data_IF_514613087400
#
_entry.id   IF_514613087400
#
_cell.length_a   1.000
_cell.length_b   1.000
_cell.length_c   1.000
_cell.angle_alpha   90.00
_cell.angle_beta   90.00
_cell.angle_gamma   90.00
#
_symmetry.space_group_name_H-M   'P 1'
#
loop_
_entity.id
_entity.type
_entity.pdbx_description
1 polymer ?
#
# COMPACT_ATOMS: atom_id res chain seq x y z
N UNK A 1 -5.30 -23.25 -3.87
CA UNK A 1 -5.92 -21.88 -2.90
C UNK A 1 -5.21 -22.49 -1.23
N UNK A 2 -4.79 -21.42 -0.56
CA UNK A 2 -4.09 -21.04 0.31
C UNK A 2 -4.61 -21.79 1.76
N UNK A 3 -4.17 -22.53 2.52
CA UNK A 3 -5.10 -22.77 3.66
C UNK A 3 -4.28 -21.40 4.72
N UNK A 4 -5.81 -21.01 5.34
CA UNK A 4 -5.24 -19.72 6.22
C UNK A 4 -6.36 -20.35 7.77
N UNK A 5 -5.30 -19.42 8.96
CA UNK A 5 -5.95 -19.39 10.02
C UNK A 5 -5.84 -18.80 11.06
N UNK A 6 -7.13 -17.86 11.57
CA UNK A 6 -6.42 -16.62 12.36
C UNK A 6 -5.35 -16.79 13.20
N UNK A 7 -5.01 -15.55 13.29
CA UNK A 7 -3.46 -15.02 13.11
C UNK A 7 -2.34 -15.27 12.42
N UNK A 8 -2.36 -16.06 11.63
CA UNK A 8 -0.94 -16.13 10.31
C UNK A 8 -0.87 -14.51 10.00
N UNK A 9 0.51 -14.48 10.16
CA UNK A 9 1.70 -12.96 9.39
C UNK A 9 2.07 -13.78 8.48
N UNK A 10 1.57 -12.80 7.34
CA UNK A 10 1.84 -12.88 6.22
C UNK A 10 3.23 -12.20 5.97
N UNK A 11 3.60 -13.08 4.84
CA UNK A 11 5.73 -12.29 4.56
C UNK A 11 5.75 -11.26 4.71
N UNK A 12 6.05 -9.88 5.16
CA UNK A 12 6.63 -8.61 4.64
C UNK A 12 6.83 -7.69 3.80
N UNK A 13 6.32 -6.93 3.35
CA UNK A 13 7.23 -6.05 2.04
C UNK A 13 7.50 -4.87 2.10
N UNK A 14 8.84 -4.64 2.38
CA UNK A 14 9.38 -3.43 2.05
C UNK A 14 9.20 -2.77 0.43
N UNK A 15 9.02 -1.39 0.50
CA UNK A 15 8.59 -1.29 -0.71
C UNK A 15 9.21 0.28 -0.69
N UNK A 16 10.50 1.03 -1.22
CA UNK A 16 11.00 2.30 -1.52
C UNK A 16 10.42 2.64 -2.09
N UNK A 17 9.86 4.18 -2.53
CA UNK A 17 9.21 5.21 -3.38
C UNK A 17 10.38 6.04 -3.41
N UNK A 18 10.91 6.40 -5.10
CA UNK A 18 11.79 7.22 -5.35
C UNK A 18 11.34 8.58 -5.93
N UNK A 19 11.77 9.65 -6.49
CA UNK A 19 10.99 10.55 -7.50
C UNK A 19 10.69 10.25 -8.37
N UNK A 20 11.46 9.48 -9.35
CA UNK A 20 11.44 8.95 -10.52
C UNK A 20 10.04 7.45 -10.79
N UNK A 21 9.77 6.76 -9.14
CA UNK A 21 8.76 6.18 -9.57
C UNK A 21 7.14 6.98 -9.63
N UNK A 22 7.58 7.84 -9.10
CA UNK A 22 6.44 8.78 -8.95
C UNK A 22 6.00 9.41 -10.25
N UNK A 23 6.92 9.92 -10.78
CA UNK A 23 6.86 9.82 -12.57
C UNK A 23 6.40 9.21 -13.56
N UNK A 24 6.78 7.67 -13.48
CA UNK A 24 6.87 6.79 -13.61
C UNK A 24 5.31 6.35 -13.56
N UNK A 25 4.83 6.37 -12.60
CA UNK A 25 3.48 6.06 -11.96
C UNK A 25 2.16 7.04 -12.34
N UNK A 26 2.88 8.58 -12.61
CA UNK A 26 2.38 9.47 -13.43
C UNK A 26 1.54 9.16 -14.91
N UNK A 27 2.53 8.78 -15.65
CA UNK A 27 2.35 8.17 -16.86
C UNK A 27 2.11 6.97 -17.22
N UNK A 28 1.36 6.17 -16.38
CA UNK A 28 1.12 5.22 -16.58
C UNK A 28 -0.16 5.22 -15.80
N UNK A 29 -0.36 5.89 -15.09
CA UNK A 29 -1.91 5.90 -14.57
C UNK A 29 -2.73 7.34 -15.00
N UNK A 30 -2.23 8.16 -15.41
CA UNK A 30 -2.68 9.22 -16.29
C UNK A 30 -3.00 10.42 -15.02
N UNK A 31 -2.47 10.05 -13.53
CA UNK A 31 -2.98 10.99 -12.67
C UNK A 31 -1.55 11.50 -12.42
N UNK A 32 -1.21 13.02 -13.39
CA UNK A 32 -0.34 14.30 -13.65
C UNK A 32 -0.88 15.44 -12.26
N UNK A 33 -1.42 14.95 -11.03
CA UNK A 33 -1.56 16.36 -9.96
C UNK A 33 -0.17 16.20 -9.69
N UNK A 34 -0.01 17.64 -9.93
CA UNK A 34 1.47 18.35 -9.29
C UNK A 34 1.88 18.13 -7.62
N UNK A 35 0.82 17.72 -6.93
CA UNK A 35 1.96 16.98 -5.35
C UNK A 35 2.69 15.82 -5.75
N UNK A 36 2.28 15.42 -6.45
CA UNK A 36 3.06 14.36 -6.60
C UNK A 36 4.68 14.43 -7.51
N UNK A 37 4.71 15.67 -8.20
CA UNK A 37 6.31 15.45 -8.51
C UNK A 37 6.54 16.91 -8.67
N UNK A 38 5.65 18.48 -8.06
CA UNK A 38 6.22 19.88 -7.69
C UNK A 38 6.31 20.13 -6.57
N UNK A 39 7.68 20.29 -5.56
CA UNK A 39 7.46 20.36 -4.57
C UNK A 39 7.05 22.00 -4.12
N UNK A 40 6.72 22.90 -5.06
CA UNK A 40 6.53 24.18 -5.13
C UNK A 40 4.76 24.17 -4.91
N UNK A 41 4.11 23.45 -5.73
CA UNK A 41 2.51 23.11 -5.55
C UNK A 41 2.57 22.41 -4.02
N UNK A 42 3.41 21.10 -3.58
CA UNK A 42 2.80 20.50 -2.57
C UNK A 42 2.87 21.34 -1.39
N UNK A 43 3.70 22.40 -1.56
CA UNK A 43 3.62 23.65 -0.30
C UNK A 43 3.00 24.35 -0.67
N UNK A 44 2.14 24.83 -1.48
CA UNK A 44 0.97 25.50 -1.76
C UNK A 44 -0.49 24.86 -1.21
N UNK A 45 -0.36 23.71 -1.38
CA UNK A 45 -1.04 23.12 -0.36
C UNK A 45 -1.42 22.20 0.87
N UNK A 46 0.25 22.96 1.31
CA UNK A 46 0.35 22.82 2.94
C UNK A 46 0.79 21.45 3.18
N UNK A 47 1.53 20.62 2.26
CA UNK A 47 1.83 19.76 2.46
C UNK A 47 3.25 19.28 3.23
N UNK A 48 3.88 18.67 3.40
CA UNK A 48 5.50 18.75 3.48
C UNK A 48 6.43 19.03 3.17
N UNK A 49 6.24 18.11 1.62
CA UNK A 49 6.92 17.64 0.52
C UNK A 49 5.64 17.27 -0.67
N UNK A 50 6.24 16.61 -1.87
CA UNK A 50 5.93 16.02 -2.77
C UNK A 50 5.75 14.15 -2.05
N UNK A 51 4.68 13.52 -2.60
CA UNK A 51 3.88 12.58 -1.83
C UNK A 51 3.63 11.42 -3.07
N UNK A 52 3.99 10.13 -2.46
CA UNK A 52 3.23 9.63 -3.06
C UNK A 52 1.74 9.02 -3.66
N UNK A 53 1.20 9.28 -5.05
CA UNK A 53 0.18 8.91 -5.16
C UNK A 53 -0.61 7.71 -4.35
N UNK A 54 -1.91 7.89 -3.75
CA UNK A 54 -2.44 7.03 -2.70
C UNK A 54 -2.65 5.94 -3.76
N UNK A 55 -2.99 5.62 -4.74
CA UNK A 55 -3.61 4.16 -5.68
C UNK A 55 -2.11 3.42 -5.57
N UNK A 56 -1.07 4.40 -5.55
CA UNK A 56 0.10 3.90 -5.83
C UNK A 56 0.69 2.82 -4.08
N UNK A 57 0.61 3.27 -3.13
CA UNK A 57 0.42 2.70 -2.02
C UNK A 57 -0.46 1.94 -1.67
N UNK A 58 -1.73 2.00 -2.23
CA UNK A 58 -3.18 1.34 -2.10
C UNK A 58 -2.44 -0.04 -2.81
N UNK A 59 -1.96 -0.16 -4.61
CA UNK A 59 -1.61 -0.84 -5.18
C UNK A 59 -0.33 -1.91 -4.52
N UNK A 60 0.55 -1.23 -4.05
CA UNK A 60 1.45 -1.67 -3.05
C UNK A 60 1.44 -2.63 -1.71
N UNK A 61 0.49 -2.16 -1.21
CA UNK A 61 0.33 -2.56 -0.10
C UNK A 61 -0.68 -4.07 -0.75
N UNK A 62 -1.41 -4.06 -1.68
CA UNK A 62 -2.34 -5.29 -1.95
C UNK A 62 -1.24 -6.70 -2.05
N UNK A 63 -0.09 -6.22 -2.85
CA UNK A 63 1.06 -6.92 -3.02
C UNK A 63 1.61 -8.02 -1.96
N UNK A 64 1.68 -7.83 -0.27
CA UNK A 64 1.82 -8.22 0.67
C UNK A 64 0.91 -9.47 0.76
N UNK A 65 -0.40 -9.43 0.54
CA UNK A 65 -1.53 -10.29 0.16
C UNK A 65 -1.18 -11.19 -1.14
N UNK A 66 -1.21 -10.50 -2.17
CA UNK A 66 -1.38 -11.30 -4.02
C UNK A 66 -0.24 -12.14 -3.89
N UNK A 67 1.01 -11.54 -3.68
CA UNK A 67 2.27 -12.37 -3.45
C UNK A 67 2.58 -13.38 -2.62
N UNK A 68 1.58 -13.59 -1.48
CA UNK A 68 1.48 -14.87 -1.03
C UNK A 68 0.61 -15.78 -1.07
N UNK A 69 -0.94 -15.17 -2.61
CA UNK A 69 -1.90 -15.86 -3.18
C UNK A 69 -1.07 -17.11 -3.62
N UNK A 70 -1.94 -17.95 -4.37
CA UNK A 70 -1.13 -18.87 -5.49
C UNK A 70 -1.73 -18.73 -6.74
N UNK A 71 -2.89 -17.88 -6.59
CA UNK A 71 -3.88 -17.56 -7.79
C UNK A 71 -4.24 -15.86 -7.25
N UNK A 72 -3.77 -14.77 -7.48
CA UNK A 72 -3.98 -13.52 -7.36
C UNK A 72 -6.27 -13.46 -7.56
N UNK A 73 -6.07 -14.28 -8.42
CA UNK A 73 -7.84 -14.43 -8.55
C UNK A 73 -8.53 -14.29 -7.20
N UNK A 74 -7.52 -15.46 -6.13
CA UNK A 74 -8.65 -15.39 -5.07
C UNK A 74 -8.69 -14.49 -3.54
N UNK A 75 -8.01 -12.98 -4.20
CA UNK A 75 -8.12 -11.87 -4.05
C UNK A 75 -9.96 -11.35 -4.05
N UNK A 76 -10.80 -11.26 -3.33
CA UNK A 76 -12.10 -11.13 -3.73
C UNK A 76 -12.83 -9.81 -3.39
N UNK A 77 -12.26 -9.08 -2.35
CA UNK A 77 -12.27 -8.00 -1.85
C UNK A 77 -11.04 -6.96 -1.17
N UNK A 78 -11.07 -6.04 -1.31
CA UNK A 78 -9.75 -4.66 -1.15
C UNK A 78 -10.52 -3.66 -0.70
N UNK A 79 -9.77 -2.74 0.04
CA UNK A 79 -10.79 -1.36 0.44
C UNK A 79 -9.31 -1.06 1.80
N UNK A 80 -9.17 0.29 1.37
CA UNK A 80 -7.92 0.97 2.33
C UNK A 80 -8.44 2.50 2.52
N UNK A 81 -8.23 3.40 3.83
CA UNK A 81 -8.37 4.59 3.98
C UNK A 81 -6.93 5.17 3.95
N UNK A 82 -6.84 6.33 3.27
CA UNK A 82 -5.54 6.84 3.26
C UNK A 82 -5.61 8.03 4.32
N UNK A 83 -4.52 7.48 5.31
CA UNK A 83 -4.48 8.04 6.97
C UNK A 83 -3.44 9.80 6.99
N UNK A 84 -2.09 9.37 5.97
CA UNK A 84 -1.04 9.65 5.91
C UNK A 84 -1.05 9.78 4.73
N UNK A 85 -0.24 11.32 4.55
CA UNK A 85 1.03 11.13 3.09
C UNK A 85 1.86 9.99 3.25
N UNK A 86 3.10 9.60 2.36
CA UNK A 86 3.86 9.07 2.13
C UNK A 86 4.76 10.26 1.36
N UNK A 87 5.49 11.30 2.45
CA UNK A 87 6.55 12.16 1.33
C UNK A 87 7.63 11.23 1.22
N UNK A 88 7.84 11.79 0.18
CA UNK A 88 9.21 11.12 -0.89
C UNK A 88 10.15 12.62 -1.33
N UNK A 89 11.32 12.78 -0.69
CA UNK A 89 12.37 13.78 -0.55
C UNK A 89 12.90 13.41 -2.01
N UNK A 90 13.53 14.48 -2.57
CA UNK A 90 14.12 14.67 -4.11
C UNK A 90 15.89 14.06 -3.38
N UNK A 91 16.16 13.11 -3.15
CA UNK A 91 17.36 12.27 -3.02
C UNK A 91 17.34 11.10 -3.64
N UNK A 92 18.89 10.36 -3.46
CA UNK A 92 18.82 8.68 -4.09
C UNK A 92 18.04 7.87 -2.77
N UNK A 93 17.58 8.42 -1.85
CA UNK A 93 17.88 7.27 -0.94
C UNK A 93 15.70 6.58 -1.19
N UNK A 94 14.94 7.91 -1.17
CA UNK A 94 13.69 8.16 -1.24
C UNK A 94 12.65 7.80 0.01
N UNK A 95 11.70 7.32 0.21
CA UNK A 95 10.82 6.74 1.15
C UNK A 95 10.52 5.65 1.14
N UNK A 96 10.69 4.51 2.12
CA UNK A 96 10.04 3.45 2.39
C UNK A 96 8.90 2.90 3.17
N UNK A 97 8.16 2.44 2.66
CA UNK A 97 6.53 1.91 3.75
C UNK A 97 6.86 0.14 3.62
N UNK A 98 6.81 -0.06 4.64
CA UNK A 98 6.63 -1.58 5.47
C UNK A 98 5.12 -2.11 5.52
N UNK A 99 5.15 -3.12 4.80
CA UNK A 99 3.48 -3.47 4.90
C UNK A 99 3.92 -4.97 5.44
N UNK A 100 3.14 -5.00 6.28
CA UNK A 100 2.69 -6.41 7.23
C UNK A 100 1.30 -6.75 6.61
N UNK A 101 0.74 -8.14 7.27
CA UNK A 101 -0.74 -8.52 6.95
C UNK A 101 -0.95 -9.58 7.97
N UNK A 102 -2.06 -9.72 8.54
CA UNK A 102 -2.26 -10.86 9.37
C UNK A 102 -3.80 -11.17 9.07
N UNK A 103 -3.87 -12.91 8.94
CA UNK A 103 -5.22 -13.02 9.14
C UNK A 103 -6.25 -13.14 10.26
N UNK A 104 -7.22 -12.26 10.49
CA UNK A 104 -8.32 -11.49 11.30
C UNK A 104 -9.58 -12.66 11.48
N UNK A 105 -9.79 -13.44 10.51
CA UNK A 105 -10.96 -13.86 10.34
C UNK A 105 -10.73 -14.81 9.16
N UNK A 106 -11.34 -16.20 9.73
CA UNK A 106 -11.95 -17.21 8.61
C UNK A 106 -13.04 -17.69 8.64
N UNK A 107 -14.36 -17.83 7.72
CA UNK A 107 -15.45 -18.09 7.88
C UNK A 107 -15.70 -18.23 5.98
N UNK A 108 -16.31 -19.35 5.98
CA UNK A 108 -17.18 -20.15 5.08
C UNK A 108 -16.17 -20.35 3.81
N UNK A 109 -14.84 -20.55 4.00
CA UNK A 109 -13.81 -20.37 2.67
C UNK A 109 -13.60 -18.70 2.17
N UNK A 110 -13.83 -18.45 3.25
CA UNK A 110 -13.12 -17.00 3.15
C UNK A 110 -11.99 -16.53 4.28
N UNK A 111 -11.13 -15.60 4.05
CA UNK A 111 -10.39 -15.54 5.06
C UNK A 111 -10.20 -13.61 4.99
N UNK A 112 -10.06 -13.09 6.01
CA UNK A 112 -10.55 -11.53 6.01
C UNK A 112 -8.56 -11.48 6.69
N UNK A 113 -7.97 -10.42 6.09
CA UNK A 113 -6.67 -10.07 6.59
C UNK A 113 -6.66 -8.78 6.31
N UNK A 114 -6.18 -8.45 7.75
CA UNK A 114 -5.68 -6.67 8.00
C UNK A 114 -4.36 -6.64 7.52
N UNK A 115 -4.08 -5.31 6.81
CA UNK A 115 -2.84 -4.79 6.72
C UNK A 115 -2.43 -3.79 7.06
N UNK A 116 -1.48 -3.39 7.16
CA UNK A 116 -0.85 -2.55 8.01
C UNK A 116 0.25 -1.67 7.17
N UNK A 117 0.32 -0.92 6.80
CA UNK A 117 1.09 0.02 6.22
C UNK A 117 2.19 1.26 7.44
N UNK A 118 3.48 0.93 7.40
CA UNK A 118 4.59 2.21 8.14
C UNK A 118 5.51 2.51 7.36
N UNK A 119 5.20 3.89 7.39
CA UNK A 119 6.28 4.74 7.02
C UNK A 119 7.20 5.64 8.09
N UNK A 120 8.23 5.19 8.39
CA UNK A 120 9.00 5.35 9.42
C UNK A 120 8.05 5.23 10.54
N UNK A 121 7.82 5.43 11.75
CA UNK A 121 7.05 5.42 12.79
C UNK A 121 5.38 6.12 12.37
N UNK A 122 5.31 6.29 11.45
CA UNK A 122 3.37 6.16 11.29
C UNK A 122 3.01 5.61 9.96
N UNK A 123 2.06 5.11 10.77
CA UNK A 123 0.59 4.40 9.85
C UNK A 123 -0.09 5.31 8.81
N UNK A 124 0.48 4.76 7.79
CA UNK A 124 -0.39 5.92 6.29
C UNK A 124 -1.72 5.31 5.72
N UNK A 125 -2.03 4.18 5.71
CA UNK A 125 -3.09 3.59 5.19
C UNK A 125 -4.06 3.27 6.97
N UNK A 126 -5.43 3.31 6.81
CA UNK A 126 -6.40 2.87 7.85
C UNK A 126 -7.09 1.71 7.73
N UNK A 127 -7.22 1.00 8.49
CA UNK A 127 -8.57 0.18 8.16
C UNK A 127 -8.26 -0.59 6.36
N UNK A 128 -7.22 -0.83 6.02
CA UNK A 128 -6.69 -1.53 4.73
C UNK A 128 -7.16 -3.44 5.01
N UNK A 129 -7.79 -3.28 4.51
CA UNK A 129 -8.22 -5.39 4.36
C UNK A 129 -8.67 -5.97 3.20
N UNK A 130 -8.44 -6.70 3.00
CA UNK A 130 -8.35 -7.57 1.85
C UNK A 130 -9.65 -9.00 2.20
N UNK A 131 -10.23 -9.52 1.58
CA UNK A 131 -10.67 -10.73 1.47
C UNK A 131 -10.47 -11.65 0.47
N UNK A 132 -9.99 -12.75 1.11
CA UNK A 132 -9.44 -13.93 0.20
C UNK A 132 -10.26 -15.33 0.04
N UNK A 133 -10.09 -15.82 -0.94
CA UNK A 133 -10.86 -17.53 -0.68
C UNK A 133 -9.71 -18.09 -0.44
N UNK A 134 -10.04 -19.23 0.50
CA UNK A 134 -8.80 -19.93 1.10
C UNK A 134 -9.82 -21.16 1.45
N UNK A 135 -8.92 -22.29 1.25
CA UNK A 135 -8.73 -24.11 1.75
C UNK A 135 -10.03 -24.08 3.15
#
# INVERSE_FOLDING_TARGET
>A
MKSAQVGLELPALTVTFRREDLVRYAGASGDFNPIHWSDRMAAALGLPGVIVHGMLTMASAARVVTDWLDDPADLVEYGVRFTKPVVVPDDDKGASVTFSAKVDKVTDGLAEIDITAIAGDEKVLGRARAVVRVQ
#
